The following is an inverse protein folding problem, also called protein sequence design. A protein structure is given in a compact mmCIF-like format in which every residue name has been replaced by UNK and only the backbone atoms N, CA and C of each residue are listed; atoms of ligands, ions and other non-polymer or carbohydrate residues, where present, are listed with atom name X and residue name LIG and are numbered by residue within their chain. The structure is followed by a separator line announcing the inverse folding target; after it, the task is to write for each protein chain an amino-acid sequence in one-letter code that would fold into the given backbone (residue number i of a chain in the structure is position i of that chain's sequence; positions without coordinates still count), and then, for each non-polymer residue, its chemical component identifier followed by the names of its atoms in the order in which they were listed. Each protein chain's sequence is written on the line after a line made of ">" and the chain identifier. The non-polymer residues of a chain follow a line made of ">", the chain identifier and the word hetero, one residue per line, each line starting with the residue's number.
data_IF_011081822899
#
_entry.id   IF_011081822899
#
_cell.length_a   1.000
_cell.length_b   1.000
_cell.length_c   1.000
_cell.angle_alpha   90.00
_cell.angle_beta   90.00
_cell.angle_gamma   90.00
#
_symmetry.space_group_name_H-M   'P 1'
#
loop_
_entity.id
_entity.type
_entity.pdbx_description
1 polymer ?
#
# COMPACT_ATOMS: atom_id res chain seq x y z
N UNK A 1 -5.09 -3.27 -23.00
CA UNK A 1 -4.25 -3.50 -22.56
C UNK A 1 -4.18 -4.25 -21.47
N UNK A 2 -3.11 -5.34 -21.16
CA UNK A 2 -2.68 -6.18 -20.39
C UNK A 2 -2.02 -5.43 -19.37
N UNK A 3 -2.13 -5.83 -18.36
CA UNK A 3 -1.69 -5.32 -16.81
C UNK A 3 -0.91 -6.52 -15.78
N UNK A 4 0.04 -6.26 -15.76
CA UNK A 4 0.97 -7.16 -15.05
C UNK A 4 1.31 -6.56 -13.53
N UNK A 5 0.26 -7.36 -12.43
CA UNK A 5 0.47 -6.61 -11.02
C UNK A 5 0.98 -7.05 -9.97
N UNK A 6 2.29 -6.63 -9.70
CA UNK A 6 3.34 -7.28 -8.07
C UNK A 6 2.19 -6.88 -7.09
N UNK A 7 2.38 -7.81 -6.18
CA UNK A 7 1.91 -7.60 -4.95
C UNK A 7 0.46 -8.16 -4.74
N UNK A 8 -0.49 -8.47 -6.14
CA UNK A 8 -1.54 -8.71 -5.92
C UNK A 8 -2.65 -8.96 -4.87
N UNK A 9 -2.06 -9.62 -3.81
CA UNK A 9 -2.64 -10.49 -2.40
C UNK A 9 -2.42 -9.29 -1.72
N UNK A 10 -1.40 -8.47 -1.65
CA UNK A 10 -1.62 -7.38 -0.46
C UNK A 10 -2.20 -6.52 -0.46
N UNK A 11 -2.69 -5.11 0.29
CA UNK A 11 -3.53 -4.71 0.62
C UNK A 11 -3.89 -3.56 -0.41
N UNK A 12 -3.06 -2.79 -1.14
CA UNK A 12 -2.79 -2.11 -2.50
C UNK A 12 -2.96 -2.86 -3.60
N UNK A 13 -2.60 -4.00 -3.94
CA UNK A 13 -2.00 -4.29 -5.23
C UNK A 13 -3.52 -5.36 -5.37
N UNK A 14 -4.13 -5.54 -3.92
CA UNK A 14 -5.11 -6.58 -4.77
C UNK A 14 -6.67 -5.65 -5.31
N UNK A 15 -6.90 -3.84 -4.10
CA UNK A 15 -7.13 -3.23 -4.73
C UNK A 15 -6.93 -2.80 -6.16
N UNK A 16 -5.70 -2.34 -7.05
CA UNK A 16 -5.51 -2.43 -8.46
C UNK A 16 -5.88 -3.63 -8.79
N UNK A 17 -5.82 -4.85 -8.83
CA UNK A 17 -6.65 -5.91 -9.37
C UNK A 17 -7.83 -5.87 -9.82
N UNK A 18 -8.59 -5.63 -8.82
CA UNK A 18 -10.28 -5.30 -8.70
C UNK A 18 -10.41 -4.08 -9.46
N UNK A 19 -9.88 -2.87 -9.33
CA UNK A 19 -10.43 -2.12 -10.61
C UNK A 19 -10.03 -2.36 -11.72
N UNK A 20 -8.93 -2.87 -11.98
CA UNK A 20 -8.54 -2.87 -13.52
C UNK A 20 -9.27 -4.12 -14.36
N UNK A 21 -10.03 -5.10 -13.17
CA UNK A 21 -10.69 -6.13 -13.50
C UNK A 21 -12.60 -5.65 -14.00
N UNK A 22 -12.50 -4.54 -13.02
CA UNK A 22 -13.99 -3.94 -13.20
C UNK A 22 -13.62 -2.67 -14.27
N UNK A 23 -12.84 -2.22 -14.70
CA UNK A 23 -12.35 -1.79 -15.65
C UNK A 23 -12.78 -2.40 -17.31
N UNK A 24 -12.62 -3.97 -17.16
CA UNK A 24 -12.65 -4.54 -18.12
C UNK A 24 -11.39 -4.69 -19.05
N UNK A 25 -10.23 -4.78 -18.08
CA UNK A 25 -8.99 -4.67 -18.58
C UNK A 25 -8.54 -5.98 -18.03
N UNK A 26 -7.89 -7.10 -18.70
CA UNK A 26 -7.11 -8.48 -18.62
C UNK A 26 -5.77 -8.08 -17.73
N UNK A 27 -5.98 -8.98 -16.61
CA UNK A 27 -4.66 -8.63 -15.63
C UNK A 27 -4.21 -10.09 -14.91
N UNK A 28 -2.61 -9.88 -14.95
CA UNK A 28 -1.95 -10.45 -14.80
C UNK A 28 -1.50 -10.60 -13.16
N UNK A 29 -1.82 -11.69 -11.87
CA UNK A 29 -1.74 -11.08 -10.69
C UNK A 29 -0.32 -11.90 -10.44
N UNK A 30 0.22 -11.04 -9.77
CA UNK A 30 1.98 -12.12 -10.22
C UNK A 30 1.97 -12.41 -8.49
N UNK A 31 2.35 -13.72 -7.79
CA UNK A 31 1.91 -14.39 -7.08
C UNK A 31 3.19 -15.69 -6.77
N UNK A 32 3.63 -15.49 -5.89
CA UNK A 32 4.45 -17.15 -5.32
C UNK A 32 3.77 -17.99 -4.97
N UNK A 33 2.59 -18.06 -5.05
CA UNK A 33 1.58 -18.90 -4.95
C UNK A 33 0.42 -18.54 -5.77
N UNK A 34 0.59 -19.28 -6.90
CA UNK A 34 -0.94 -18.81 -7.71
C UNK A 34 -2.49 -19.76 -7.25
N UNK A 35 -2.30 -20.84 -6.62
CA UNK A 35 -2.55 -21.47 -5.78
C UNK A 35 -3.51 -20.76 -4.90
N UNK A 36 -3.03 -20.50 -3.89
CA UNK A 36 -3.31 -19.95 -2.86
C UNK A 36 -4.32 -18.61 -3.23
N UNK A 37 -3.42 -17.71 -3.97
CA UNK A 37 -3.92 -16.59 -4.42
C UNK A 37 -5.30 -16.94 -5.31
N UNK A 38 -5.66 -17.68 -5.42
CA UNK A 38 -7.33 -17.89 -6.65
C UNK A 38 -8.45 -17.52 -5.65
N UNK A 39 -8.53 -17.95 -4.64
CA UNK A 39 -9.70 -17.60 -3.61
C UNK A 39 -9.54 -15.62 -3.42
N UNK A 40 -8.34 -15.37 -3.07
CA UNK A 40 -8.48 -13.75 -2.83
C UNK A 40 -8.07 -13.05 -4.18
N UNK A 41 -8.34 -13.62 -5.21
CA UNK A 41 -8.43 -12.14 -6.31
C UNK A 41 -9.61 -12.32 -7.09
N UNK A 42 -9.95 -11.28 -7.70
CA UNK A 42 -11.21 -11.08 -8.35
C UNK A 42 -11.41 -12.10 -9.31
N UNK A 43 -12.58 -12.59 -9.69
CA UNK A 43 -12.83 -13.32 -10.71
C UNK A 43 -12.45 -12.72 -11.98
N UNK A 44 -12.14 -12.88 -12.79
CA UNK A 44 -11.27 -12.17 -14.24
C UNK A 44 -9.74 -11.96 -14.39
N UNK A 45 -8.93 -11.92 -12.93
CA UNK A 45 -7.62 -12.22 -12.87
C UNK A 45 -6.90 -13.29 -13.11
N UNK A 46 -5.77 -13.28 -13.77
CA UNK A 46 -5.01 -14.10 -14.47
C UNK A 46 -4.02 -14.82 -13.11
N UNK A 47 -3.90 -15.55 -12.31
CA UNK A 47 -3.27 -15.63 -10.93
C UNK A 47 -1.83 -15.93 -11.62
N UNK A 48 -0.41 -15.40 -11.48
CA UNK A 48 0.22 -16.02 -12.35
C UNK A 48 1.72 -16.01 -11.61
N UNK A 49 2.51 -17.22 -11.86
CA UNK A 49 3.84 -17.24 -10.44
C UNK A 49 4.73 -16.10 -10.86
N UNK A 50 5.11 -16.08 -10.28
CA UNK A 50 6.92 -15.10 -10.16
C UNK A 50 7.10 -14.65 -8.71
N UNK A 51 8.19 -14.00 -8.92
CA UNK A 51 8.76 -12.91 -7.54
C UNK A 51 9.52 -12.30 -7.98
N UNK A 52 9.87 -10.84 -7.53
CA UNK A 52 10.19 -10.03 -7.66
C UNK A 52 11.66 -9.99 -7.16
N UNK A 53 12.20 -10.95 -6.58
CA UNK A 53 13.56 -10.93 -6.01
C UNK A 53 14.31 -12.50 -7.14
N UNK A 54 13.35 -12.68 -8.17
CA UNK A 54 14.11 -13.67 -9.24
C UNK A 54 13.26 -12.79 -10.33
N UNK A 55 13.95 -12.08 -10.88
CA UNK A 55 13.24 -11.11 -12.20
C UNK A 55 12.85 -12.09 -13.46
N UNK A 56 13.90 -13.21 -13.32
CA UNK A 56 13.61 -14.20 -14.78
C UNK A 56 12.50 -14.84 -14.55
N UNK A 57 11.26 -15.20 -13.37
CA UNK A 57 10.43 -15.46 -13.26
C UNK A 57 9.63 -14.70 -13.96
N UNK A 58 9.28 -13.62 -14.33
CA UNK A 58 8.34 -12.50 -14.88
C UNK A 58 8.89 -12.55 -16.52
N UNK A 59 9.79 -12.87 -17.16
CA UNK A 59 9.75 -13.48 -18.70
C UNK A 59 8.04 -14.08 -19.25
N UNK A 60 8.03 -14.78 -18.81
CA UNK A 60 6.75 -15.44 -19.69
C UNK A 60 5.43 -14.87 -19.47
N UNK A 61 5.53 -13.99 -18.42
CA UNK A 61 4.31 -12.89 -18.00
C UNK A 61 4.37 -11.51 -18.35
N UNK A 62 5.40 -11.65 -19.16
CA UNK A 62 5.32 -9.50 -19.62
C UNK A 62 5.06 -9.49 -21.17
N UNK A 63 4.71 -10.67 -22.01
CA UNK A 63 4.25 -10.86 -23.24
C UNK A 63 2.90 -9.83 -23.55
N UNK A 64 2.83 -9.27 -24.46
CA UNK A 64 1.33 -8.19 -24.42
C UNK A 64 1.15 -7.14 -23.00
N UNK A 65 2.00 -7.32 -22.14
CA UNK A 65 1.79 -6.18 -20.87
C UNK A 65 2.13 -4.61 -21.44
N UNK A 66 1.08 -3.80 -21.06
CA UNK A 66 1.57 -2.50 -21.51
C UNK A 66 1.19 -2.17 -20.31
N UNK A 67 1.59 -2.41 -18.95
CA UNK A 67 1.40 -1.56 -17.47
C UNK A 67 1.35 -2.43 -16.59
N UNK A 68 3.08 -1.93 -15.81
CA UNK A 68 3.20 -3.20 -14.83
C UNK A 68 3.55 -2.17 -13.22
N UNK A 69 2.47 -2.94 -12.50
CA UNK A 69 3.11 -2.66 -11.22
C UNK A 69 3.67 -2.74 -10.52
N UNK A 70 4.82 -2.20 -9.59
CA UNK A 70 5.28 -3.12 -9.16
C UNK A 70 6.09 -2.92 -7.27
N UNK A 71 6.22 -3.19 -6.38
CA UNK A 71 6.75 -2.80 -5.01
C UNK A 71 8.28 -2.85 -4.59
N UNK A 72 8.56 -2.04 -3.99
CA UNK A 72 10.47 -1.86 -3.89
C UNK A 72 10.89 -2.82 -2.72
N UNK A 73 10.24 -3.86 -2.06
CA UNK A 73 10.71 -4.66 -1.74
C UNK A 73 10.18 -6.21 -2.05
N UNK A 74 10.70 -7.52 -1.18
CA UNK A 74 9.86 -8.44 -1.85
C UNK A 74 11.00 -9.85 -0.80
N UNK A 75 10.93 -10.61 -1.36
CA UNK A 75 11.38 -11.88 0.13
C UNK A 75 10.66 -12.27 1.02
N UNK A 76 10.84 -12.95 1.88
CA UNK A 76 9.81 -13.37 2.99
C UNK A 76 10.60 -12.49 4.34
N UNK A 77 11.50 -11.96 4.29
CA UNK A 77 12.14 -10.73 5.22
C UNK A 77 11.66 -9.12 4.71
N UNK A 78 10.57 -8.86 3.66
CA UNK A 78 10.25 -7.61 3.05
C UNK A 78 11.96 -6.87 3.11
N UNK A 79 12.80 -7.05 2.66
CA UNK A 79 14.12 -6.43 2.20
C UNK A 79 13.79 -5.87 1.12
N UNK A 80 14.39 -4.55 1.33
CA UNK A 80 14.20 -3.88 -0.18
C UNK A 80 15.22 -4.82 -1.52
N UNK A 81 14.34 -4.72 -2.45
CA UNK A 81 14.34 -5.08 -4.23
C UNK A 81 16.35 -4.53 -4.44
N UNK A 82 17.28 -5.08 -4.67
CA UNK A 82 18.40 -5.25 -5.49
C UNK A 82 18.00 -5.83 -6.86
N UNK A 83 16.58 -6.24 -7.36
CA UNK A 83 16.87 -6.73 -8.82
C UNK A 83 16.29 -5.57 -9.55
N UNK A 84 15.86 -4.12 -8.93
CA UNK A 84 15.05 -3.29 -9.62
C UNK A 84 15.58 -3.42 -11.40
N UNK A 85 17.05 -3.03 -11.59
CA UNK A 85 17.71 -2.85 -12.52
C UNK A 85 17.29 -3.85 -13.71
N UNK A 86 17.35 -4.98 -13.09
CA UNK A 86 16.97 -6.34 -14.26
C UNK A 86 15.96 -6.26 -14.45
N UNK A 87 14.75 -5.59 -13.26
CA UNK A 87 13.32 -6.02 -13.20
C UNK A 87 12.93 -4.75 -14.32
N UNK A 88 13.66 -3.83 -14.52
CA UNK A 88 13.21 -2.86 -15.29
C UNK A 88 13.65 -2.98 -17.13
N UNK A 89 14.92 -3.24 -17.55
CA UNK A 89 15.62 -4.26 -18.51
C UNK A 89 14.64 -5.11 -18.62
N UNK A 90 13.85 -6.06 -17.95
CA UNK A 90 12.87 -6.85 -19.18
C UNK A 90 11.71 -6.57 -19.23
N UNK A 91 11.38 -5.13 -18.46
CA UNK A 91 10.48 -4.82 -18.79
C UNK A 91 10.55 -3.51 -20.28
N UNK A 92 11.36 -3.38 -20.43
CA UNK A 92 11.70 -2.50 -21.65
C UNK A 92 12.10 -3.14 -23.16
N UNK A 93 12.59 -4.66 -22.37
CA UNK A 93 12.86 -5.25 -23.27
C UNK A 93 11.35 -6.20 -23.63
N UNK A 94 10.55 -6.35 -22.98
CA UNK A 94 8.90 -6.81 -23.26
C UNK A 94 8.25 -5.73 -24.23
N UNK A 95 8.17 -4.07 -23.87
CA UNK A 95 8.03 -3.38 -24.61
C UNK A 95 6.70 -2.66 -23.67
N UNK A 96 6.87 -3.24 -22.32
CA UNK A 96 6.06 -2.69 -21.11
C UNK A 96 6.14 -0.79 -21.47
N UNK A 97 4.99 -0.10 -21.30
CA UNK A 97 5.42 1.71 -21.50
C UNK A 97 5.15 2.28 -20.26
N UNK A 98 4.10 2.05 -19.37
CA UNK A 98 3.86 2.15 -18.28
C UNK A 98 4.22 1.33 -16.92
N UNK A 99 5.32 2.37 -15.89
CA UNK A 99 5.10 1.44 -14.80
C UNK A 99 4.87 2.46 -13.61
N UNK A 100 3.94 1.71 -12.79
CA UNK A 100 3.59 2.58 -11.07
C UNK A 100 4.31 1.67 -10.38
N UNK A 101 5.10 2.65 -9.00
CA UNK A 101 5.40 2.35 -8.45
C UNK A 101 4.82 2.58 -6.68
N UNK A 102 4.56 1.09 -6.05
CA UNK A 102 4.22 1.74 -4.53
C UNK A 102 5.54 1.58 -3.65
N UNK A 103 5.51 2.96 -3.32
CA UNK A 103 7.08 3.39 -3.02
C UNK A 103 6.28 3.24 -1.81
N UNK A 104 7.95 3.69 -0.92
CA UNK A 104 8.43 4.09 0.57
C UNK A 104 8.91 5.73 0.35
N UNK A 105 9.17 6.28 1.19
CA UNK A 105 10.02 7.62 1.38
C UNK A 105 11.68 7.34 1.15
N UNK A 106 11.94 6.27 0.57
CA UNK A 106 13.56 5.61 0.82
C UNK A 106 13.18 5.75 -0.74
N UNK A 107 14.86 6.17 -1.67
CA UNK A 107 15.07 5.64 -2.61
C UNK A 107 15.83 4.10 -2.88
N UNK A 108 15.28 3.42 -3.49
CA UNK A 108 15.74 2.65 -3.86
C UNK A 108 16.11 1.85 -5.09
N UNK A 109 16.56 0.46 -5.09
CA UNK A 109 17.53 0.21 -7.10
C UNK A 109 16.39 0.23 -7.92
N UNK A 110 14.82 -0.07 -7.40
CA UNK A 110 13.71 0.07 -8.28
C UNK A 110 13.66 1.42 -8.72
N UNK A 111 14.11 2.42 -8.49
CA UNK A 111 13.37 3.84 -8.63
C UNK A 111 14.52 4.67 -9.08
N UNK A 112 15.54 4.19 -8.82
CA UNK A 112 17.01 4.91 -9.56
C UNK A 112 16.77 3.93 -10.93
N UNK A 113 16.81 2.82 -10.94
CA UNK A 113 16.62 2.47 -12.30
C UNK A 113 14.88 2.46 -13.66
N UNK A 114 14.50 2.98 -12.79
CA UNK A 114 13.21 3.33 -13.45
C UNK A 114 13.46 4.59 -13.98
N UNK A 115 13.74 5.92 -13.10
CA UNK A 115 14.57 7.03 -13.01
C UNK A 115 15.39 7.18 -14.59
N UNK A 116 16.66 6.31 -14.54
CA UNK A 116 17.63 5.93 -15.67
C UNK A 116 16.66 5.15 -17.17
N UNK A 117 15.43 4.89 -17.05
CA UNK A 117 14.73 4.11 -17.99
C UNK A 117 14.35 4.92 -18.90
N UNK A 118 13.58 4.72 -20.13
CA UNK A 118 12.58 5.03 -21.16
C UNK A 118 11.11 4.71 -21.08
N UNK A 119 10.94 4.42 -19.35
CA UNK A 119 9.57 3.69 -19.16
C UNK A 119 8.93 5.23 -17.96
N UNK A 120 7.93 5.14 -19.11
CA UNK A 120 6.95 6.54 -18.16
C UNK A 120 6.24 5.75 -16.75
N UNK A 121 6.80 6.03 -16.11
CA UNK A 121 7.42 5.23 -14.42
C UNK A 121 6.69 6.40 -13.53
N UNK A 122 5.43 5.76 -12.46
CA UNK A 122 4.71 6.84 -11.44
C UNK A 122 5.21 6.31 -10.22
N UNK A 123 5.79 6.97 -9.34
CA UNK A 123 5.58 6.72 -8.09
C UNK A 123 4.82 7.12 -6.86
N UNK A 124 4.02 5.82 -6.71
CA UNK A 124 3.60 6.09 -5.19
C UNK A 124 3.64 6.28 -4.17
N UNK A 125 3.53 7.71 -3.49
CA UNK A 125 3.88 7.60 -1.74
C UNK A 125 3.27 8.19 -0.97
N UNK A 126 2.03 6.82 -0.76
CA UNK A 126 0.96 7.23 0.37
C UNK A 126 1.99 7.63 1.89
N UNK A 127 1.06 8.23 2.65
CA UNK A 127 1.59 8.83 3.99
C UNK A 127 1.63 7.72 5.11
N UNK A 128 0.22 6.72 5.12
CA UNK A 128 -0.23 5.92 5.91
C UNK A 128 -1.65 5.25 5.27
N UNK A 129 -1.52 3.73 5.46
CA UNK A 129 -2.46 3.49 5.40
C UNK A 129 -4.08 3.20 6.42
N UNK A 130 -5.58 3.51 5.91
CA UNK A 130 -6.31 3.36 6.84
C UNK A 130 -6.49 1.82 7.59
N UNK A 131 -5.67 0.94 6.54
CA UNK A 131 -5.79 -0.70 6.73
C UNK A 131 -4.79 -0.72 7.79
N UNK A 132 -3.69 -0.01 8.01
CA UNK A 132 -3.09 0.02 9.40
C UNK A 132 -3.37 -0.06 10.55
N UNK A 133 -4.95 0.32 10.91
CA UNK A 133 -5.89 0.05 12.08
C UNK A 133 -6.55 -1.53 12.07
N UNK A 134 -6.24 -2.05 10.96
CA UNK A 134 -6.45 -3.38 11.67
C UNK A 134 -5.64 -4.04 12.21
N UNK A 135 -4.26 -3.29 12.30
CA UNK A 135 -3.42 -4.45 13.71
C UNK A 135 -3.96 -4.20 14.88
N UNK A 136 -5.25 -3.27 15.33
CA UNK A 136 -5.61 -2.75 15.90
C UNK A 136 -7.21 -3.57 16.90
N UNK A 137 -7.51 -4.57 15.63
CA UNK A 137 -9.02 -4.70 15.28
C UNK A 137 -9.23 -5.91 17.49
N UNK A 138 -8.19 -6.83 17.25
CA UNK A 138 -7.56 -8.16 18.51
C UNK A 138 -8.48 -7.21 19.58
N UNK A 139 -7.53 -6.32 19.96
CA UNK A 139 -7.15 -5.67 20.54
C UNK A 139 -8.87 -4.02 21.08
N UNK A 140 -9.05 -4.28 20.09
CA UNK A 140 -10.18 -3.13 20.12
C UNK A 140 -11.63 -4.24 20.93
N UNK A 141 -11.36 -5.60 19.47
CA UNK A 141 -12.58 -6.34 20.16
C UNK A 141 -12.44 -7.10 21.60
N UNK A 142 -11.54 -7.63 21.68
CA UNK A 142 -11.04 -7.62 23.03
C UNK A 142 -11.55 -7.42 24.52
N UNK A 143 -10.98 -5.78 24.37
CA UNK A 143 -10.81 -4.68 25.41
C UNK A 143 -11.68 -3.11 25.06
N UNK A 144 -11.70 -2.94 23.75
CA UNK A 144 -12.58 -1.30 23.49
C UNK A 144 -11.34 -0.55 23.62
N UNK A 145 -9.88 -1.20 23.15
CA UNK A 145 -8.78 -0.06 23.57
C UNK A 145 -8.11 -0.08 22.07
N UNK A 146 -7.51 0.83 22.00
CA UNK A 146 -6.48 1.21 20.92
C UNK A 146 -4.86 1.80 21.30
N UNK A 147 -4.14 1.14 21.35
CA UNK A 147 -2.72 1.54 22.14
C UNK A 147 -1.67 1.94 20.97
N UNK A 148 -1.64 3.42 21.05
CA UNK A 148 -0.70 3.62 20.16
C UNK A 148 0.91 4.59 20.64
N UNK A 149 1.75 4.71 20.21
CA UNK A 149 2.62 5.24 20.36
C UNK A 149 3.42 6.73 19.71
N UNK A 150 2.01 7.37 19.30
CA UNK A 150 1.97 8.61 19.32
C UNK A 150 0.96 9.16 19.12
N UNK A 151 0.77 10.06 19.16
CA UNK A 151 -0.64 11.49 19.68
C UNK A 151 -0.29 12.31 18.34
N UNK A 152 0.03 12.49 17.14
CA UNK A 152 -0.05 13.39 16.36
C UNK A 152 -0.94 13.05 14.96
N UNK A 153 -1.46 13.60 14.63
CA UNK A 153 -2.51 13.76 13.60
C UNK A 153 -1.47 13.02 12.23
N UNK A 154 -2.38 12.06 11.56
CA UNK A 154 -2.15 11.14 9.97
C UNK A 154 -3.23 11.39 9.80
N UNK A 155 -2.91 11.75 8.15
CA UNK A 155 -3.15 11.91 6.45
C UNK A 155 -3.98 10.52 5.86
N UNK A 156 -4.25 9.46 7.29
CA UNK A 156 -4.17 8.24 6.42
C UNK A 156 -5.14 8.24 5.19
N UNK A 157 -4.52 7.15 4.28
CA UNK A 157 -5.05 7.42 2.61
C UNK A 157 -6.13 5.60 2.99
N UNK A 158 -7.22 5.70 1.88
CA UNK A 158 -7.55 4.78 1.76
C UNK A 158 -6.89 3.55 1.03
N UNK A 159 -6.60 2.36 0.77
CA UNK A 159 -6.12 1.86 0.12
C UNK A 159 -6.88 1.54 -1.71
N UNK A 160 -7.52 1.85 -1.80
CA UNK A 160 -8.71 2.29 -2.54
C UNK A 160 -8.63 3.34 -3.12
N UNK A 161 -7.96 4.00 -2.65
CA UNK A 161 -8.05 5.63 -3.25
C UNK A 161 -6.37 5.72 -4.09
N UNK A 162 -5.54 5.00 -3.13
CA UNK A 162 -3.53 4.62 -3.78
C UNK A 162 -4.09 4.35 -4.74
N UNK A 163 -5.12 2.70 -4.87
CA UNK A 163 -5.36 1.98 -6.21
C UNK A 163 -5.85 2.43 -7.14
N UNK A 164 -6.91 3.63 -7.38
CA UNK A 164 -7.44 4.49 -8.17
C UNK A 164 -6.58 5.15 -8.41
N UNK A 165 -5.29 6.38 -7.82
CA UNK A 165 -4.11 6.84 -8.50
C UNK A 165 -3.25 6.13 -9.33
N UNK A 166 -3.02 4.69 -8.80
CA UNK A 166 -2.14 3.56 -9.80
C UNK A 166 -2.70 3.26 -11.37
N UNK A 167 -4.57 3.34 -11.07
CA UNK A 167 -5.27 2.75 -12.10
C UNK A 167 -4.89 3.99 -12.99
N UNK A 168 -5.17 5.06 -13.03
CA UNK A 168 -5.35 6.21 -13.50
C UNK A 168 -3.92 6.43 -13.92
N UNK A 169 -2.67 5.92 -13.31
CA UNK A 169 -1.29 6.35 -13.87
C UNK A 169 -1.14 4.86 -15.17
N UNK A 170 -1.61 3.76 -14.74
CA UNK A 170 -1.05 2.86 -15.73
C UNK A 170 -2.06 2.78 -17.01
N UNK A 171 -3.38 3.64 -16.93
CA UNK A 171 -4.35 3.52 -17.93
C UNK A 171 -4.31 5.26 -18.98
N UNK A 172 -4.38 6.27 -18.18
CA UNK A 172 -4.12 7.01 -19.03
C UNK A 172 -2.82 7.87 -19.53
N UNK A 173 -3.01 9.35 -19.98
CA UNK A 173 -1.69 9.76 -20.86
C UNK A 173 -0.93 10.75 -19.13
N UNK A 174 -0.26 11.17 -19.64
CA UNK A 174 0.12 12.63 -18.16
C UNK A 174 0.90 12.35 -17.19
N UNK A 175 0.62 10.65 -16.36
CA UNK A 175 1.72 10.62 -15.14
C UNK A 175 2.98 10.36 -15.42
N UNK A 176 3.43 9.99 -16.56
CA UNK A 176 5.17 9.62 -16.89
C UNK A 176 6.11 10.43 -15.94
N UNK A 177 7.11 9.94 -15.26
CA UNK A 177 7.86 10.97 -14.25
C UNK A 177 7.37 11.93 -12.71
N UNK A 178 6.17 11.36 -12.76
CA UNK A 178 5.68 11.87 -11.58
C UNK A 178 5.87 11.18 -10.28
N UNK A 179 6.21 11.77 -9.38
CA UNK A 179 5.86 10.96 -8.02
C UNK A 179 4.82 11.93 -7.57
N UNK A 180 3.55 10.73 -7.07
CA UNK A 180 2.47 11.13 -6.21
C UNK A 180 2.63 11.38 -4.78
N UNK A 181 2.76 12.33 -3.89
CA UNK A 181 2.36 12.15 -2.75
C UNK A 181 0.92 11.75 -2.21
N UNK A 182 0.81 10.65 -1.46
CA UNK A 182 -1.27 10.45 -1.34
C UNK A 182 -1.36 10.30 0.12
N UNK A 183 -2.41 11.34 -0.24
CA UNK A 183 -2.96 11.30 1.58
C UNK A 183 -5.00 10.90 1.78
N UNK A 184 -4.86 10.72 2.88
CA UNK A 184 -6.74 10.84 2.85
C UNK A 184 -7.13 12.67 2.89
N UNK A 185 -8.38 12.92 2.83
CA UNK A 185 -8.90 14.08 2.59
C UNK A 185 -9.20 14.25 4.40
N UNK A 186 -8.37 13.49 5.33
CA UNK A 186 -8.77 14.18 6.64
C UNK A 186 -7.31 14.13 7.22
N UNK A 187 -6.84 14.86 8.27
CA UNK A 187 -5.72 14.67 8.91
C UNK A 187 -5.87 14.35 10.96
N UNK A 188 -6.26 13.33 11.07
CA UNK A 188 -7.15 12.88 12.57
C UNK A 188 -6.01 12.22 13.08
N UNK A 189 -6.25 13.13 14.54
CA UNK A 189 -5.27 12.45 15.91
C UNK A 189 -5.87 10.45 16.05
N UNK A 190 -5.40 10.24 16.72
CA UNK A 190 -5.74 8.78 17.26
C UNK A 190 -6.81 8.70 17.83
N UNK A 191 -7.06 9.57 19.04
CA UNK A 191 -8.65 10.12 19.67
C UNK A 191 -9.44 10.11 18.29
N UNK A 192 -9.51 11.39 17.13
CA UNK A 192 -10.41 11.36 16.34
C UNK A 192 -10.55 10.46 15.26
N UNK A 193 -9.30 8.94 15.34
CA UNK A 193 -9.36 8.12 14.40
C UNK A 193 -10.46 6.69 15.75
N UNK A 194 -9.92 6.66 16.38
CA UNK A 194 -10.82 6.26 17.29
C UNK A 194 -12.26 6.43 17.80
N UNK A 195 -12.39 7.96 17.42
CA UNK A 195 -14.05 8.57 17.54
C UNK A 195 -14.65 7.44 16.00
N UNK A 196 -14.02 8.01 15.21
CA UNK A 196 -14.75 7.44 13.53
C UNK A 196 -14.82 5.69 13.53
N UNK A 197 -14.14 5.00 14.30
CA UNK A 197 -13.80 3.45 14.64
C UNK A 197 -15.42 3.13 15.65
N UNK A 198 -15.32 3.81 16.68
CA UNK A 198 -16.23 3.61 17.68
C UNK A 198 -17.68 3.83 17.06
N UNK A 199 -17.88 4.99 16.31
CA UNK A 199 -19.37 5.16 15.61
C UNK A 199 -19.42 4.03 14.75
N UNK A 200 -18.35 3.34 13.76
CA UNK A 200 -18.65 2.53 12.62
C UNK A 200 -19.16 1.18 13.37
N UNK A 201 -18.39 0.68 14.15
CA UNK A 201 -18.61 -0.61 15.10
C UNK A 201 -20.07 -0.42 16.64
N UNK A 202 -20.11 0.52 16.90
CA UNK A 202 -21.49 0.82 17.82
C UNK A 202 -20.78 0.64 19.29
N UNK A 203 -19.48 0.61 19.23
CA UNK A 203 -18.95 0.33 20.57
C UNK A 203 -17.79 1.63 20.79
N UNK A 204 -17.71 1.90 22.04
CA UNK A 204 -16.43 3.01 22.23
C UNK A 204 -15.28 2.44 22.13
N UNK A 205 -14.12 2.98 21.59
CA UNK A 205 -12.95 2.51 21.56
C UNK A 205 -11.85 3.64 22.14
N UNK A 206 -11.21 3.30 23.17
CA UNK A 206 -10.33 4.49 24.04
C UNK A 206 -9.08 4.37 23.40
N UNK A 207 -8.61 5.22 23.52
CA UNK A 207 -6.93 5.52 23.20
C UNK A 207 -6.63 5.43 24.35
N UNK A 208 -5.13 4.40 24.14
CA UNK A 208 -4.17 4.25 24.94
C UNK A 208 -3.14 4.72 24.52
N UNK A 209 -2.42 6.10 24.83
CA UNK A 209 -1.22 6.63 24.63
C UNK A 209 0.05 5.73 25.51
N UNK A 210 1.13 4.82 25.08
CA UNK A 210 2.18 4.30 25.30
C UNK A 210 3.09 5.10 25.01
N UNK A 211 3.84 4.69 26.54
CA UNK A 211 5.44 5.52 26.67
C UNK A 211 6.56 4.64 25.44
N UNK A 212 7.64 5.12 25.41
CA UNK A 212 8.56 4.45 24.54
C UNK A 212 9.13 3.36 24.88
N UNK A 213 8.70 3.17 26.10
CA UNK A 213 9.40 2.10 26.43
C UNK A 213 8.45 0.96 26.29
N UNK A 214 7.42 1.21 26.90
CA UNK A 214 6.06 0.31 26.70
C UNK A 214 5.81 -0.29 25.42
N UNK A 215 6.56 0.85 24.10
CA UNK A 215 6.36 0.75 22.54
C UNK A 215 7.21 -0.03 22.31
N UNK A 216 8.42 -0.14 22.80
CA UNK A 216 9.50 -1.19 22.89
C UNK A 216 9.04 -2.60 23.54
N UNK A 217 8.88 -2.53 24.65
CA UNK A 217 8.51 -3.74 25.26
C UNK A 217 7.14 -4.90 24.16
N UNK A 218 5.86 -3.90 24.13
CA UNK A 218 5.38 -4.33 23.01
C UNK A 218 5.30 -4.91 21.36
N UNK A 219 6.50 -4.40 20.72
CA UNK A 219 6.94 -4.63 19.49
C UNK A 219 8.02 -5.76 19.76
N UNK A 220 9.02 -5.80 20.90
CA UNK A 220 9.55 -7.28 21.04
C UNK A 220 8.55 -8.23 21.49
N UNK A 221 7.76 -8.46 21.97
CA UNK A 221 6.81 -9.61 22.35
C UNK A 221 6.10 -9.89 20.97
N UNK A 222 5.76 -8.94 20.16
CA UNK A 222 5.26 -9.22 18.64
C UNK A 222 5.89 -9.99 17.79
N UNK A 223 7.29 -10.29 18.32
CA UNK A 223 8.59 -10.91 17.56
C UNK A 223 9.43 -9.89 16.24
N UNK A 224 9.28 -8.32 16.78
CA UNK A 224 9.99 -7.82 15.65
C UNK A 224 11.46 -7.41 16.27
N UNK A 225 12.60 -7.48 15.42
CA UNK A 225 13.80 -7.57 15.99
C UNK A 225 14.53 -6.04 16.48
N UNK A 226 15.31 -5.39 16.75
CA UNK A 226 15.42 -4.96 17.63
C UNK A 226 16.15 -3.41 16.38
N UNK A 227 15.99 -3.75 15.19
CA UNK A 227 15.89 -2.66 14.10
C UNK A 227 14.86 -2.03 13.83
N UNK A 228 13.94 -3.14 13.63
CA UNK A 228 12.68 -2.85 14.02
C UNK A 228 11.54 -1.85 15.01
N UNK A 229 12.27 -2.19 15.84
CA UNK A 229 11.80 -1.50 17.38
C UNK A 229 13.03 0.11 17.30
N UNK A 230 13.83 0.08 17.00
CA UNK A 230 14.61 1.56 17.04
C UNK A 230 14.26 2.33 16.00
N UNK A 231 14.06 1.74 14.91
CA UNK A 231 12.95 2.70 13.61
C UNK A 231 11.89 2.98 14.35
N UNK A 232 11.22 2.39 15.09
CA UNK A 232 9.41 2.54 15.15
C UNK A 232 9.42 3.34 16.40
N UNK A 233 10.40 3.34 17.14
CA UNK A 233 10.71 4.61 18.21
C UNK A 233 11.25 6.10 18.11
N UNK A 234 11.93 5.86 16.68
CA UNK A 234 12.18 7.08 15.82
C UNK A 234 11.32 7.40 15.51
N UNK A 235 10.29 6.93 15.04
CA UNK A 235 8.90 7.50 14.00
C UNK A 235 8.02 8.04 14.42
N UNK A 236 7.94 7.19 16.38
CA UNK A 236 7.08 8.16 17.47
C UNK A 236 7.65 8.84 17.86
N UNK A 237 8.78 9.34 17.97
CA UNK A 237 9.32 10.32 18.76
C UNK A 237 9.78 11.76 17.94
N UNK A 238 9.91 11.48 16.68
CA UNK A 238 10.43 12.30 15.46
C UNK A 238 9.39 12.22 14.07
N UNK A 239 8.05 11.46 14.39
CA UNK A 239 7.19 11.82 12.83
C UNK A 239 7.12 12.87 11.84
N UNK A 240 7.31 12.43 10.79
CA UNK A 240 7.41 13.42 9.62
C UNK A 240 6.18 14.40 9.18
N UNK A 241 6.60 15.35 9.64
CA UNK A 241 5.91 16.82 9.36
C UNK A 241 4.74 15.98 8.33
N UNK A 242 5.20 15.78 7.00
CA UNK A 242 4.37 15.36 5.98
C UNK A 242 3.46 14.40 5.76
N UNK A 243 3.36 13.61 7.28
CA UNK A 243 2.06 12.55 7.48
C UNK A 243 0.85 13.08 7.88
N UNK A 244 0.94 13.91 8.34
CA UNK A 244 -0.35 15.09 8.76
C UNK A 244 -0.66 15.95 7.98
N UNK A 245 0.00 15.66 6.62
CA UNK A 245 -0.41 16.89 5.85
C UNK A 245 -1.16 16.48 4.83
N UNK A 246 -2.83 16.87 4.37
CA UNK A 246 -3.75 16.64 3.53
C UNK A 246 -3.27 17.07 2.32
N UNK A 247 -3.47 16.19 1.37
CA UNK A 247 -2.58 16.49 -0.35
C UNK A 247 -3.62 16.35 -0.78
N UNK A 248 -4.28 16.99 -2.48
CA UNK A 248 -5.28 16.52 -3.18
C UNK A 248 -4.83 15.52 -4.08
N UNK A 249 -4.31 14.71 -4.23
CA UNK A 249 -3.88 14.04 -5.08
C UNK A 249 -4.62 13.24 -5.65
N UNK A 250 -5.37 12.46 -4.99
CA UNK A 250 -6.39 11.77 -5.48
C UNK A 250 -7.82 12.10 -5.90
N UNK A 251 -8.57 13.30 -5.80
CA UNK A 251 -8.78 14.15 -6.13
C UNK A 251 -8.64 14.54 -7.71
N UNK A 252 -7.18 15.23 -7.50
CA UNK A 252 -6.72 16.24 -8.95
C UNK A 252 -6.49 14.79 -9.96
N UNK A 253 -5.69 13.69 -9.45
CA UNK A 253 -6.05 12.32 -10.04
C UNK A 253 -6.86 11.71 -10.82
N UNK A 254 -8.12 11.06 -9.84
CA UNK A 254 -8.80 10.53 -10.33
C UNK A 254 -10.46 11.36 -10.56
N UNK A 255 -10.31 12.80 -10.41
CA UNK A 255 -11.54 13.45 -10.38
C UNK A 255 -12.97 13.25 -9.50
N UNK A 256 -12.47 12.38 -8.13
CA UNK A 256 -12.99 11.94 -7.33
C UNK A 256 -12.52 12.45 -6.25
N UNK A 257 -13.72 12.63 -4.70
CA UNK A 257 -12.89 13.11 -3.46
C UNK A 257 -12.35 11.63 -2.60
N UNK A 258 -11.09 11.94 -2.05
CA UNK A 258 -10.72 10.90 -1.27
C UNK A 258 -11.41 10.06 -0.23
N UNK A 259 -11.73 8.98 0.13
CA UNK A 259 -12.67 8.16 0.90
C UNK A 259 -12.16 9.01 2.84
N UNK A 260 -13.14 9.14 3.54
CA UNK A 260 -13.01 9.19 4.67
C UNK A 260 -12.80 7.98 5.87
N UNK A 261 -11.96 8.11 6.61
CA UNK A 261 -11.91 7.31 7.90
C UNK A 261 -13.31 6.54 7.87
N UNK A 262 -14.06 7.65 8.25
CA UNK A 262 -15.52 7.04 8.53
C UNK A 262 -16.10 5.92 7.31
N UNK A 263 -15.99 5.95 6.13
CA UNK A 263 -16.22 5.42 4.98
C UNK A 263 -15.78 4.16 5.29
N UNK A 264 -14.01 4.22 5.26
CA UNK A 264 -13.24 2.98 5.69
C UNK A 264 -13.58 2.19 7.20
N UNK A 265 -13.73 2.89 8.29
CA UNK A 265 -14.34 1.99 9.03
C UNK A 265 -15.65 1.29 9.28
N UNK A 266 -16.43 1.73 8.52
CA UNK A 266 -18.22 0.76 8.04
C UNK A 266 -17.74 0.12 7.07
N UNK A 267 -16.46 0.37 6.04
CA UNK A 267 -16.54 -1.22 5.33
C UNK A 267 -16.27 -2.17 6.01
N UNK A 268 -15.26 -2.19 6.64
CA UNK A 268 -14.46 -3.22 8.50
C UNK A 268 -14.45 -3.01 9.49
N UNK A 269 -16.34 -2.77 9.64
CA UNK A 269 -16.37 -2.74 11.24
C UNK A 269 -16.58 -4.46 11.48
N UNK A 270 -16.93 -5.15 10.79
CA UNK A 270 -16.58 -6.59 11.09
C UNK A 270 -15.43 -7.52 11.73
N UNK A 271 -14.35 -6.94 10.65
CA UNK A 271 -13.05 -7.03 11.28
C UNK A 271 -12.66 -6.66 12.78
N UNK A 272 -13.29 -5.35 13.44
CA UNK A 272 -13.19 -5.11 14.85
C UNK A 272 -14.15 -5.34 15.83
N UNK A 273 -15.68 -6.06 15.45
CA UNK A 273 -16.57 -6.89 16.19
C UNK A 273 -16.31 -8.56 16.55
N UNK A 274 -15.80 -9.02 15.19
CA UNK A 274 -15.72 -10.77 15.34
C UNK A 274 -16.66 -11.32 14.69
#
# INVERSE_FOLDING_TARGET
>A
MTFLIAGATGTVGREIVRQLVAAGHPVRALTRDPERARGALPQGAEAVRGDLTDPESLVPHLSGVEGLHLITFGGDDYAPLETGPRLVELAEAAGVRRVTVLSDFYEGGVQEALRASALAWTFLNPVEFMANLLAHAEEIHAEGLMRVSRDQPSAMVHEADIASVAVSALTEDGHGGRAYLISGPESLTPTEQATRLSTAIGREVTVVLLSLEETAQRLRTQGHDEEYVAFALELASNPPEIGGQVQDTVQRVTSRPGRTLAQWAAEHAAEFTG
#
